data_IF_941640112276
#
_entry.id   IF_941640112276
#
_cell.length_a   1.000
_cell.length_b   1.000
_cell.length_c   1.000
_cell.angle_alpha   90.00
_cell.angle_beta   90.00
_cell.angle_gamma   90.00
#
_symmetry.space_group_name_H-M   'P 1'
#
loop_
_entity.id
_entity.type
_entity.pdbx_description
1 polymer ?
#
# COMPACT_ATOMS: atom_id res chain seq x y z
N UNK A 1 0.35 -5.33 -28.54
CA UNK A 1 0.93 -4.21 -27.70
C UNK A 1 2.41 -4.24 -26.78
N UNK A 2 2.42 -5.17 -25.82
CA UNK A 2 3.48 -5.40 -24.82
C UNK A 2 4.69 -5.95 -25.98
N UNK A 3 4.33 -6.84 -26.84
CA UNK A 3 5.63 -7.56 -27.65
C UNK A 3 6.19 -6.08 -28.84
N UNK A 4 5.41 -5.46 -28.81
CA UNK A 4 6.10 -3.99 -29.88
C UNK A 4 6.51 -3.21 -28.97
N UNK A 5 6.07 -2.64 -27.75
CA UNK A 5 7.11 -2.16 -26.80
C UNK A 5 7.94 -2.58 -26.53
N UNK A 6 8.04 -4.00 -26.14
CA UNK A 6 9.52 -5.09 -25.89
C UNK A 6 10.63 -4.97 -27.06
N UNK A 7 10.16 -4.98 -28.40
CA UNK A 7 11.07 -5.27 -29.55
C UNK A 7 11.71 -3.68 -29.60
N UNK A 8 11.10 -2.58 -29.44
CA UNK A 8 11.20 -1.00 -29.61
C UNK A 8 12.06 -1.02 -28.62
N UNK A 9 12.15 -1.75 -27.43
CA UNK A 9 13.62 -1.33 -26.58
C UNK A 9 14.54 -2.16 -26.64
N UNK A 10 14.43 -3.14 -27.52
CA UNK A 10 16.15 -3.63 -27.60
C UNK A 10 16.18 -3.27 -28.89
N UNK A 11 15.71 -2.80 -30.06
CA UNK A 11 16.39 -2.01 -30.73
C UNK A 11 16.56 -0.90 -30.73
N UNK A 12 16.22 -0.23 -29.13
CA UNK A 12 17.12 1.00 -28.93
C UNK A 12 18.07 0.56 -27.64
N UNK A 13 18.79 -0.83 -27.89
CA UNK A 13 19.43 -0.95 -26.90
C UNK A 13 19.76 -1.29 -25.14
N UNK A 14 18.13 -1.24 -25.01
CA UNK A 14 17.84 -1.28 -23.98
C UNK A 14 17.85 -2.84 -22.88
N UNK A 15 18.91 -3.48 -22.27
CA UNK A 15 19.04 -4.30 -22.01
C UNK A 15 18.14 -5.17 -20.71
N UNK A 16 16.95 -5.49 -21.08
CA UNK A 16 16.17 -5.85 -19.75
C UNK A 16 15.73 -7.17 -20.26
N UNK A 17 15.76 -8.58 -19.38
CA UNK A 17 15.01 -9.59 -19.79
C UNK A 17 13.92 -9.97 -20.06
N UNK A 18 13.50 -10.73 -20.71
CA UNK A 18 12.11 -10.59 -21.13
C UNK A 18 10.69 -11.21 -20.27
N UNK A 19 11.55 -12.04 -19.48
CA UNK A 19 10.39 -12.63 -18.21
C UNK A 19 10.27 -11.10 -17.19
N UNK A 20 11.53 -10.62 -16.75
CA UNK A 20 11.47 -9.31 -16.34
C UNK A 20 10.87 -8.11 -16.97
N UNK A 21 10.34 -8.00 -18.49
CA UNK A 21 9.87 -6.77 -18.61
C UNK A 21 8.04 -7.33 -18.87
N UNK A 22 7.92 -9.20 -19.17
CA UNK A 22 6.33 -9.25 -18.75
C UNK A 22 5.92 -9.35 -17.59
N UNK A 23 6.79 -9.45 -16.66
CA UNK A 23 6.42 -9.38 -15.41
C UNK A 23 6.21 -7.92 -14.74
N UNK A 24 6.87 -7.32 -15.02
CA UNK A 24 6.66 -5.88 -14.90
C UNK A 24 5.64 -4.91 -15.41
N UNK A 25 5.45 -5.64 -16.87
CA UNK A 25 4.10 -5.09 -17.69
C UNK A 25 2.87 -5.64 -17.52
N UNK A 26 2.99 -6.53 -16.66
CA UNK A 26 1.32 -7.69 -16.12
C UNK A 26 1.51 -6.51 -14.72
N UNK A 27 2.23 -6.23 -13.99
CA UNK A 27 2.27 -4.95 -12.85
C UNK A 27 1.73 -4.00 -13.09
N UNK A 28 2.19 -3.14 -13.87
CA UNK A 28 1.68 -2.15 -14.54
C UNK A 28 0.58 -1.99 -14.69
N UNK A 29 -0.14 -3.00 -15.68
CA UNK A 29 -1.70 -3.32 -15.83
C UNK A 29 -2.65 -3.45 -14.78
N UNK A 30 -1.77 -4.09 -13.94
CA UNK A 30 -2.88 -4.81 -12.93
C UNK A 30 -2.68 -3.40 -11.82
N UNK A 31 -1.96 -2.29 -12.09
CA UNK A 31 -2.21 -1.30 -10.60
C UNK A 31 -3.07 0.04 -11.56
N UNK A 32 -2.74 -0.43 -13.12
CA UNK A 32 -3.37 0.81 -13.81
C UNK A 32 -4.92 0.86 -13.83
N UNK A 33 -5.48 -0.80 -13.91
CA UNK A 33 -6.93 -0.84 -13.47
C UNK A 33 -7.39 -0.88 -12.05
N UNK A 34 -6.63 -1.18 -11.47
CA UNK A 34 -7.10 -0.83 -9.69
C UNK A 34 -7.23 1.07 -9.90
N UNK A 35 -6.72 1.64 -10.69
CA UNK A 35 -6.30 2.88 -10.21
C UNK A 35 -8.02 3.44 -10.78
N UNK A 36 -8.04 3.34 -12.34
CA UNK A 36 -8.85 3.35 -12.65
C UNK A 36 -10.52 3.12 -12.20
N UNK A 37 -10.35 1.66 -12.14
CA UNK A 37 -11.68 1.67 -10.80
C UNK A 37 -11.65 1.88 -9.78
N UNK A 38 -10.94 2.86 -8.51
CA UNK A 38 -10.98 3.28 -7.58
C UNK A 38 -11.16 4.40 -7.58
N UNK A 39 -10.47 5.34 -9.19
CA UNK A 39 -10.89 6.71 -8.92
C UNK A 39 -12.24 7.17 -9.56
N UNK A 40 -12.92 6.16 -10.47
CA UNK A 40 -14.15 6.50 -11.05
C UNK A 40 -14.96 5.97 -10.03
N UNK A 41 -14.82 4.77 -8.65
CA UNK A 41 -15.92 4.89 -7.74
C UNK A 41 -15.74 6.60 -6.40
N UNK A 42 -14.55 6.61 -6.91
CA UNK A 42 -14.32 7.85 -6.16
C UNK A 42 -14.66 9.08 -6.96
N UNK A 43 -15.07 9.24 -7.74
CA UNK A 43 -15.83 10.52 -8.59
C UNK A 43 -17.28 10.35 -8.53
N UNK A 44 -17.36 8.62 -8.10
CA UNK A 44 -19.20 8.75 -7.85
C UNK A 44 -20.09 9.06 -6.79
N UNK A 45 -18.59 8.65 -5.54
CA UNK A 45 -18.63 9.27 -4.09
C UNK A 45 -18.47 10.99 -3.77
N UNK A 46 -17.83 11.42 -4.93
CA UNK A 46 -17.27 12.93 -4.85
C UNK A 46 -16.31 12.97 -3.59
N UNK A 47 -15.20 12.04 -3.68
CA UNK A 47 -14.09 11.73 -2.51
C UNK A 47 -12.84 11.79 -3.18
N UNK A 48 -12.68 12.23 -4.45
CA UNK A 48 -11.50 12.16 -5.32
C UNK A 48 -10.56 12.48 -4.80
N UNK A 49 -10.02 13.57 -4.04
CA UNK A 49 -9.11 14.39 -3.57
C UNK A 49 -8.73 13.57 -2.25
N UNK A 50 -9.52 13.18 -1.60
CA UNK A 50 -9.52 12.41 -0.28
C UNK A 50 -8.96 10.95 -0.10
N UNK A 51 -9.12 10.50 -1.83
CA UNK A 51 -8.87 9.49 -1.67
C UNK A 51 -7.30 9.04 -2.40
N UNK A 52 -7.13 10.13 -3.00
CA UNK A 52 -5.06 10.39 -3.64
C UNK A 52 -4.60 10.49 -2.20
N UNK A 53 -4.67 11.48 -1.06
CA UNK A 53 -4.32 11.21 0.13
C UNK A 53 -4.35 10.24 0.43
N UNK A 54 -5.34 9.31 0.87
CA UNK A 54 -5.26 7.96 1.55
C UNK A 54 -4.01 7.38 0.63
N UNK A 55 -4.50 7.10 -0.74
CA UNK A 55 -3.46 6.28 -1.53
C UNK A 55 -1.99 6.63 -0.96
N UNK A 56 -1.84 7.93 -1.16
CA UNK A 56 -0.48 8.99 -0.98
C UNK A 56 0.36 8.06 0.08
N UNK A 57 -0.78 7.76 1.44
CA UNK A 57 -0.56 7.73 2.60
C UNK A 57 -0.21 6.03 2.83
N UNK A 58 -1.34 5.21 2.06
CA UNK A 58 -1.18 3.80 1.70
C UNK A 58 0.00 3.05 0.99
N UNK A 59 -0.14 3.46 0.04
CA UNK A 59 0.63 2.98 -1.23
C UNK A 59 1.90 2.41 -0.64
N UNK A 60 2.77 4.02 -0.29
CA UNK A 60 4.42 4.09 0.11
C UNK A 60 4.49 3.03 1.21
N UNK A 61 3.82 3.05 2.44
CA UNK A 61 3.68 1.96 3.25
C UNK A 61 3.59 0.95 3.09
N UNK A 62 2.60 0.33 2.26
CA UNK A 62 2.33 -1.01 1.63
C UNK A 62 3.18 -1.66 1.20
N UNK A 63 3.87 -0.61 -0.07
CA UNK A 63 5.09 -0.97 -1.38
C UNK A 63 6.62 -1.66 -0.18
N UNK A 64 6.23 -1.01 0.94
CA UNK A 64 7.82 -1.02 2.05
C UNK A 64 7.62 -2.37 3.14
N UNK A 65 6.71 -2.32 3.29
CA UNK A 65 6.14 -3.73 4.43
C UNK A 65 5.61 -5.09 3.68
N UNK A 66 5.24 -4.74 2.39
CA UNK A 66 4.45 -5.94 1.48
C UNK A 66 3.46 -6.29 2.49
N UNK A 67 3.18 -7.61 2.57
CA UNK A 67 1.73 -8.10 2.69
C UNK A 67 0.95 -8.90 2.05
N UNK A 68 -0.70 -9.59 2.08
CA UNK A 68 -1.01 -10.00 1.89
C UNK A 68 -1.72 -9.42 0.14
N UNK A 69 -1.02 -10.70 -1.05
CA UNK A 69 -1.79 -10.35 -2.28
C UNK A 69 -2.21 -11.85 -2.38
N UNK A 70 -4.02 -11.15 -3.13
CA UNK A 70 -4.44 -13.24 -3.64
C UNK A 70 -4.02 -13.86 -4.72
N UNK A 71 -4.13 -14.66 -5.33
CA UNK A 71 -3.80 -15.61 -6.11
C UNK A 71 -4.66 -15.00 -7.37
N UNK A 72 -5.79 -15.09 -7.30
CA UNK A 72 -6.62 -14.37 -8.03
C UNK A 72 -6.35 -13.02 -8.23
N UNK A 73 -6.37 -12.26 -9.46
CA UNK A 73 -5.95 -10.74 -9.51
C UNK A 73 -7.28 -10.28 -9.15
N UNK A 74 -8.35 -10.52 -10.04
CA UNK A 74 -9.57 -9.88 -10.36
C UNK A 74 -10.31 -9.67 -8.25
N UNK A 75 -9.95 -10.49 -7.60
CA UNK A 75 -10.42 -10.69 -6.11
C UNK A 75 -9.20 -9.37 -5.65
N UNK A 76 -8.01 -9.95 -5.73
CA UNK A 76 -6.93 -8.37 -5.54
C UNK A 76 -7.16 -7.15 -5.42
N UNK A 77 -8.05 -6.71 -7.10
CA UNK A 77 -8.22 -5.89 -7.65
C UNK A 77 -9.37 -4.97 -6.57
N UNK A 78 -10.27 -5.49 -6.42
CA UNK A 78 -11.74 -5.40 -5.50
C UNK A 78 -11.85 -5.47 -4.49
N UNK A 79 -10.86 -6.25 -3.87
CA UNK A 79 -10.51 -6.30 -2.33
C UNK A 79 -9.24 -4.78 -2.32
N UNK A 80 -8.91 -4.82 -2.53
CA UNK A 80 -7.37 -3.21 -3.12
C UNK A 80 -8.42 -1.93 -3.50
N UNK A 81 -9.65 -1.93 -3.45
CA UNK A 81 -10.30 -1.14 -4.42
C UNK A 81 -11.20 -0.57 -3.19
N UNK A 82 -11.86 -1.88 -2.53
CA UNK A 82 -12.72 -1.87 -1.34
C UNK A 82 -11.76 -0.72 -0.08
N UNK A 83 -10.40 -1.43 0.78
CA UNK A 83 -9.59 -0.73 1.43
C UNK A 83 -9.09 0.48 0.82
N UNK A 84 -9.29 1.18 -0.72
CA UNK A 84 -9.13 2.13 -1.33
C UNK A 84 -10.50 3.32 -0.57
N UNK A 85 -11.39 2.50 -0.83
CA UNK A 85 -12.61 3.74 -0.91
C UNK A 85 -12.99 3.21 0.92
N UNK A 86 -13.61 2.64 1.32
CA UNK A 86 -14.20 2.25 2.46
C UNK A 86 -13.36 3.29 3.33
N UNK A 87 -12.39 3.38 3.61
CA UNK A 87 -11.56 4.21 4.70
C UNK A 87 -11.97 5.58 4.40
N UNK A 88 -11.87 6.57 3.09
CA UNK A 88 -12.57 7.57 2.93
C UNK A 88 -14.00 8.21 3.36
N UNK A 89 -14.80 7.05 2.76
CA UNK A 89 -15.94 7.14 3.30
C UNK A 89 -15.98 7.20 4.54
N UNK A 90 -15.96 6.37 5.53
CA UNK A 90 -15.46 6.46 7.02
C UNK A 90 -15.16 7.55 7.57
N UNK A 91 -13.83 8.17 7.13
CA UNK A 91 -12.85 9.21 7.74
C UNK A 91 -14.20 10.38 7.57
N UNK A 92 -15.63 10.64 7.23
CA UNK A 92 -16.47 11.84 7.43
C UNK A 92 -17.01 11.33 8.26
N UNK A 93 -17.52 10.15 8.91
CA UNK A 93 -18.80 9.78 9.56
C UNK A 93 -17.86 10.18 11.13
N UNK A 94 -16.56 9.70 11.44
CA UNK A 94 -16.30 9.09 12.60
C UNK A 94 -14.63 9.93 13.10
N UNK A 95 -14.98 10.37 14.42
CA UNK A 95 -13.75 10.69 14.67
C UNK A 95 -12.97 10.14 15.76
N UNK A 96 -11.89 9.43 15.61
CA UNK A 96 -11.06 8.20 16.06
C UNK A 96 -10.52 8.79 16.91
N UNK A 97 -10.31 8.29 18.53
CA UNK A 97 -9.73 9.00 19.57
C UNK A 97 -8.33 8.74 18.97
N UNK A 98 -7.03 9.41 19.47
CA UNK A 98 -5.99 9.90 19.61
C UNK A 98 -5.31 8.64 19.82
N UNK A 99 -5.07 8.20 20.97
CA UNK A 99 -5.21 6.90 21.95
C UNK A 99 -5.12 5.34 20.99
N UNK A 100 -6.46 5.63 20.34
CA UNK A 100 -6.47 4.29 20.14
C UNK A 100 -5.64 4.30 18.77
N UNK A 101 -5.33 5.36 17.94
CA UNK A 101 -4.40 5.75 16.94
C UNK A 101 -2.93 5.47 16.78
N UNK A 102 -2.48 5.97 18.03
CA UNK A 102 -1.12 5.81 18.92
C UNK A 102 -1.34 4.04 18.67
N UNK A 103 -1.90 3.54 19.62
CA UNK A 103 -2.04 2.05 19.85
C UNK A 103 -1.76 1.55 18.22
N UNK A 104 -2.65 1.47 17.70
CA UNK A 104 -1.81 1.18 16.48
C UNK A 104 -0.77 1.37 15.18
N UNK A 105 -0.70 2.65 16.09
CA UNK A 105 0.60 2.60 15.18
C UNK A 105 1.93 2.02 15.84
N UNK A 106 1.58 1.84 17.01
CA UNK A 106 3.05 1.25 18.00
C UNK A 106 2.69 -0.27 18.00
N UNK A 107 1.17 -0.83 17.16
CA UNK A 107 1.17 -2.28 17.19
C UNK A 107 1.42 -2.80 15.55
N UNK A 108 1.36 -1.91 14.49
CA UNK A 108 1.98 -1.34 13.24
C UNK A 108 3.71 -1.36 13.24
N UNK A 109 4.10 -0.79 14.52
CA UNK A 109 5.57 -0.66 14.13
C UNK A 109 6.33 -1.88 14.43
N UNK A 110 5.55 -2.53 15.69
CA UNK A 110 6.31 -4.09 16.55
C UNK A 110 6.03 -5.28 15.22
N UNK A 111 5.10 -4.76 14.52
CA UNK A 111 5.03 -5.76 13.42
C UNK A 111 5.76 -5.71 12.38
N UNK A 112 6.28 -4.57 11.58
CA UNK A 112 7.10 -4.67 10.71
C UNK A 112 8.51 -4.46 11.25
N UNK A 113 8.52 -4.47 12.55
CA UNK A 113 10.09 -4.47 13.43
C UNK A 113 10.50 -6.21 13.41
N UNK A 114 9.20 -6.88 13.54
CA UNK A 114 9.32 -8.49 13.76
C UNK A 114 8.92 -9.33 12.48
N UNK A 115 8.22 -8.69 11.59
CA UNK A 115 7.24 -9.92 10.11
C UNK A 115 8.00 -8.80 8.90
N UNK A 116 8.04 -8.00 9.15
CA UNK A 116 8.43 -7.00 7.69
C UNK A 116 10.06 -7.40 7.28
N UNK A 117 9.65 -7.17 6.04
CA UNK A 117 9.17 -7.03 5.13
C UNK A 117 8.93 -8.27 4.39
N UNK A 118 7.51 -8.52 4.06
CA UNK A 118 7.34 -9.49 3.52
C UNK A 118 7.71 -9.94 2.06
N UNK A 119 8.40 -10.62 1.54
CA UNK A 119 8.46 -10.68 0.24
C UNK A 119 7.62 -11.31 -0.78
N UNK A 120 7.39 -10.98 -2.02
CA UNK A 120 6.39 -11.67 -2.90
C UNK A 120 7.21 -12.89 -3.56
N UNK A 121 6.53 -14.21 -3.75
CA UNK A 121 7.21 -15.12 -4.70
C UNK A 121 7.70 -15.01 -5.93
N UNK A 122 7.26 -13.73 -6.86
CA UNK A 122 7.28 -13.45 -7.97
C UNK A 122 8.18 -11.95 -7.75
N UNK A 123 8.55 -11.71 -6.47
CA UNK A 123 9.78 -10.65 -6.03
C UNK A 123 10.12 -11.20 -5.26
N UNK A 124 11.50 -11.64 -5.36
CA UNK A 124 12.57 -12.06 -4.25
C UNK A 124 13.29 -10.97 -4.25
N UNK A 125 13.44 -10.43 -2.95
CA UNK A 125 13.78 -9.22 -2.44
C UNK A 125 15.67 -10.19 -2.24
N UNK A 126 16.77 -9.46 -2.33
CA UNK A 126 18.19 -9.65 -2.24
C UNK A 126 18.18 -8.97 -0.67
N UNK A 127 19.17 -9.74 0.22
CA UNK A 127 19.19 -9.22 1.82
C UNK A 127 19.48 -7.30 1.79
N UNK A 128 20.15 -6.62 0.57
CA UNK A 128 20.32 -5.43 0.52
C UNK A 128 19.13 -4.22 0.59
N UNK A 129 18.49 -5.33 -0.25
CA UNK A 129 16.61 -4.71 -0.38
C UNK A 129 15.75 -4.97 0.99
N UNK A 130 16.19 -5.91 1.52
CA UNK A 130 14.75 -6.28 2.57
C UNK A 130 15.67 -5.65 4.07
N UNK A 131 16.90 -5.03 3.76
CA UNK A 131 16.99 -4.48 5.40
C UNK A 131 16.70 -2.78 4.36
N UNK A 132 17.18 -2.38 3.48
CA UNK A 132 16.41 -1.12 2.88
C UNK A 132 15.01 -1.09 2.83
N UNK A 133 14.59 -1.77 2.80
CA UNK A 133 12.28 -2.16 2.91
C UNK A 133 12.37 -1.58 4.27
N UNK A 134 12.72 -2.78 5.53
CA UNK A 134 12.33 -2.59 6.87
C UNK A 134 12.99 -0.64 7.14
N UNK A 135 14.14 -0.40 6.58
CA UNK A 135 14.52 0.57 7.31
C UNK A 135 13.86 1.48 7.03
N UNK A 136 12.98 1.67 5.42
CA UNK A 136 12.36 2.96 4.61
C UNK A 136 10.51 2.53 5.24
N UNK A 137 10.12 1.47 5.75
CA UNK A 137 8.89 1.42 5.96
C UNK A 137 9.00 2.00 7.60
N UNK A 138 9.91 1.59 8.42
CA UNK A 138 9.93 2.26 9.75
C UNK A 138 10.08 3.80 10.00
N UNK A 139 10.98 4.18 8.82
CA UNK A 139 11.24 6.04 8.21
C UNK A 139 9.48 6.37 8.38
N UNK A 140 8.95 5.84 7.19
CA UNK A 140 7.22 6.37 6.88
C UNK A 140 6.24 6.17 8.41
N UNK A 141 6.75 5.25 9.24
CA UNK A 141 5.59 4.96 10.43
C UNK A 141 6.42 6.03 11.90
N UNK A 142 7.60 6.81 11.43
CA UNK A 142 7.65 7.94 12.08
C UNK A 142 6.88 8.60 11.62
N UNK A 143 7.63 9.43 10.33
CA UNK A 143 6.50 10.56 9.92
C UNK A 143 4.97 10.09 9.90
N UNK A 144 4.49 9.26 9.95
CA UNK A 144 3.32 9.09 10.48
C UNK A 144 2.88 9.85 12.10
N UNK A 145 4.03 8.90 12.99
CA UNK A 145 3.82 9.46 14.31
C UNK A 145 3.88 11.14 14.27
N UNK A 146 5.02 11.66 13.54
CA UNK A 146 5.11 13.39 13.10
C UNK A 146 3.89 13.95 12.62
N UNK A 147 2.73 13.10 12.00
CA UNK A 147 1.95 13.65 11.53
C UNK A 147 0.68 13.68 12.41
N UNK A 148 0.35 12.88 12.67
CA UNK A 148 -0.66 12.89 13.92
C UNK A 148 -0.43 13.97 15.01
N UNK A 149 0.75 13.88 15.44
CA UNK A 149 1.30 15.43 16.31
C UNK A 149 0.40 16.55 15.87
N UNK A 150 0.87 16.98 14.64
CA UNK A 150 0.62 18.27 13.68
C UNK A 150 -0.61 18.45 13.38
N UNK A 151 -1.68 16.85 12.64
CA UNK A 151 -2.70 16.93 12.58
C UNK A 151 -3.55 17.35 13.73
N UNK A 152 -3.47 16.38 14.97
CA UNK A 152 -4.15 17.09 16.20
C UNK A 152 -4.17 18.41 16.58
N UNK A 153 -2.44 18.83 16.56
CA UNK A 153 -2.84 20.62 16.87
C UNK A 153 -3.24 21.46 15.90
N UNK A 154 -3.57 21.02 14.44
CA UNK A 154 -4.52 21.92 13.25
C UNK A 154 -6.21 21.24 13.23
N UNK A 155 -6.16 20.60 13.80
CA UNK A 155 -7.89 19.78 14.34
C UNK A 155 -7.86 18.97 13.07
N UNK A 156 -7.19 18.57 11.85
CA UNK A 156 -7.62 18.02 10.83
C UNK A 156 -7.71 16.78 11.18
N UNK A 157 -8.73 16.20 11.52
CA UNK A 157 -9.61 15.22 12.27
C UNK A 157 -9.53 14.09 11.13
N UNK A 158 -9.65 14.29 9.49
CA UNK A 158 -9.72 13.32 8.69
C UNK A 158 -8.41 13.03 8.30
N UNK A 159 -7.13 13.34 8.39
CA UNK A 159 -6.18 13.06 8.66
C UNK A 159 -5.49 12.18 9.26
N UNK A 160 -6.04 12.08 10.50
CA UNK A 160 -5.95 11.39 11.56
C UNK A 160 -6.40 9.85 11.55
N UNK A 161 -7.72 10.10 11.09
CA UNK A 161 -8.83 8.81 10.27
C UNK A 161 -8.25 7.91 9.34
N UNK A 162 -7.04 8.70 8.13
CA UNK A 162 -7.00 7.70 7.34
C UNK A 162 -5.47 7.15 7.78
N UNK A 163 -4.58 7.52 9.07
CA UNK A 163 -3.90 7.04 9.31
C UNK A 163 -4.08 6.02 10.10
N UNK A 164 -4.91 5.87 10.98
CA UNK A 164 -5.54 5.08 11.40
C UNK A 164 -6.09 3.96 10.94
N UNK A 165 -6.94 3.91 9.45
CA UNK A 165 -7.34 3.01 8.81
C UNK A 165 -5.85 2.24 7.89
N UNK A 166 -5.04 3.26 7.33
CA UNK A 166 -3.93 2.19 6.76
C UNK A 166 -3.05 1.45 7.88
N UNK A 167 -3.04 1.88 9.05
CA UNK A 167 -2.21 1.30 9.88
C UNK A 167 -3.51 0.10 10.22
N UNK A 168 -4.30 0.13 10.51
CA UNK A 168 -5.42 -1.20 10.69
C UNK A 168 -5.52 -2.42 9.27
N UNK A 169 -5.02 -1.35 8.01
CA UNK A 169 -5.61 -2.02 6.83
C UNK A 169 -3.89 -3.06 6.79
N UNK A 170 -2.95 -2.19 7.12
CA UNK A 170 -1.75 -2.91 7.28
C UNK A 170 -1.36 -4.16 8.07
N UNK A 171 -1.60 -3.81 9.11
CA UNK A 171 -1.70 -4.73 10.22
C UNK A 171 -2.47 -5.77 10.07
N UNK A 172 -3.90 -5.93 9.72
CA UNK A 172 -4.29 -7.21 9.64
C UNK A 172 -3.85 -8.14 7.65
N UNK A 173 -3.19 -6.89 7.17
CA UNK A 173 -2.65 -7.57 5.92
C UNK A 173 -1.05 -8.28 5.95
N UNK A 174 -0.79 -7.66 6.93
CA UNK A 174 0.48 -8.14 7.69
C UNK A 174 0.57 -9.75 8.21
N UNK A 175 -0.26 -9.82 9.12
CA UNK A 175 -0.83 -10.88 10.35
C UNK A 175 -1.08 -12.28 9.26
N UNK A 176 -1.91 -11.40 7.98
CA UNK A 176 -2.60 -12.71 7.28
C UNK A 176 -1.39 -13.14 6.58
N UNK A 177 -0.82 -12.42 6.12
CA UNK A 177 0.63 -12.86 5.32
C UNK A 177 1.59 -14.13 5.80
N UNK A 178 1.52 -12.97 7.01
CA UNK A 178 2.43 -14.27 7.92
C UNK A 178 2.45 -15.61 8.25
N UNK A 179 0.47 -16.04 8.79
CA UNK A 179 -0.15 -16.97 8.88
C UNK A 179 0.30 -17.53 7.68
N UNK A 180 0.00 -17.58 6.64
CA UNK A 180 -0.26 -18.02 5.50
C UNK A 180 1.44 -18.47 5.21
N UNK A 181 2.34 -18.08 5.52
CA UNK A 181 3.76 -18.38 5.14
C UNK A 181 4.37 -19.17 6.02
N UNK A 182 3.96 -19.36 7.70
CA UNK A 182 4.11 -20.49 8.51
C UNK A 182 3.06 -21.66 8.25
N UNK A 183 1.99 -21.62 7.90
CA UNK A 183 1.18 -22.86 7.04
C UNK A 183 1.91 -23.13 6.25
#
# INVERSE_FOLDING_TARGET
MNKIIFNILKKNNIDIAEDLYHYGWSIFVHYLFYLIITLSIAVYYHCVFQTIIFLFLYIPLRKYIGGFHFSNNVVCILISTTVSIIPVLLSRYYNINIWIIILTSIILIIETILIAPIDHPNKRLNDKQLKLYKKTSLFIEIIYIGVIGLAKIYTFSTILNFIFFANIISICSLSISYIKRIL
#
